data_IF_759624899667
#
_entry.id   IF_759624899667
#
_cell.length_a   1.000
_cell.length_b   1.000
_cell.length_c   1.000
_cell.angle_alpha   90.00
_cell.angle_beta   90.00
_cell.angle_gamma   90.00
#
_symmetry.space_group_name_H-M   'P 1'
#
loop_
_entity.id
_entity.type
_entity.pdbx_description
1 polymer ?
#
# COMPACT_ATOMS: atom_id res chain seq x y z
N UNK A 1 -8.14 17.03 -6.65
CA UNK A 1 -8.50 16.20 -5.36
C UNK A 1 -7.07 16.17 -4.63
N UNK A 2 -7.09 16.45 -3.28
CA UNK A 2 -5.78 16.46 -2.24
C UNK A 2 -5.18 15.00 -2.36
N UNK A 3 -4.06 15.16 -2.93
CA UNK A 3 -3.36 13.58 -2.76
C UNK A 3 -2.64 13.36 -1.75
N UNK A 4 -3.18 13.10 -0.72
CA UNK A 4 -2.44 12.60 0.60
C UNK A 4 -1.05 12.16 0.42
N UNK A 5 0.27 12.43 0.31
CA UNK A 5 1.43 12.04 -0.28
C UNK A 5 2.44 11.61 1.56
N UNK A 6 2.46 10.40 1.51
CA UNK A 6 4.20 10.16 2.95
C UNK A 6 5.09 10.08 2.13
N UNK A 7 6.17 10.67 2.59
CA UNK A 7 7.78 9.97 1.62
C UNK A 7 8.18 9.45 3.24
N UNK A 8 8.85 8.25 3.04
CA UNK A 8 9.39 7.27 4.12
C UNK A 8 10.65 6.31 3.62
N UNK A 9 11.77 6.12 4.19
CA UNK A 9 12.13 4.82 4.46
C UNK A 9 11.98 3.56 4.44
N UNK A 10 12.06 2.80 3.49
CA UNK A 10 12.34 1.32 4.12
C UNK A 10 12.85 1.32 5.11
N UNK A 11 12.37 -0.13 6.31
CA UNK A 11 13.14 -0.10 7.73
C UNK A 11 14.55 -0.91 6.74
N UNK A 12 15.35 -1.29 7.87
CA UNK A 12 16.48 -2.59 7.45
C UNK A 12 16.15 -3.55 7.31
N UNK A 13 15.14 -4.07 7.14
CA UNK A 13 14.92 -5.35 6.29
C UNK A 13 13.71 -5.11 4.81
N UNK A 14 13.99 -3.82 4.45
CA UNK A 14 13.24 -3.61 3.06
C UNK A 14 11.64 -3.72 3.14
N UNK A 15 11.30 -3.72 4.93
CA UNK A 15 9.78 -3.47 4.87
C UNK A 15 9.25 -1.80 4.70
N UNK A 16 7.99 -1.88 4.36
CA UNK A 16 7.08 -0.60 4.18
C UNK A 16 6.83 -0.30 5.44
N UNK A 17 6.39 0.37 6.30
CA UNK A 17 5.74 0.42 7.83
C UNK A 17 4.85 1.04 7.20
N UNK A 18 3.07 0.91 6.60
CA UNK A 18 2.35 2.18 6.69
C UNK A 18 1.83 2.94 7.70
N UNK A 19 2.15 4.22 7.84
CA UNK A 19 1.45 4.86 9.19
C UNK A 19 -0.14 4.88 9.47
N UNK A 20 -0.21 5.16 10.73
CA UNK A 20 -2.25 4.64 11.27
C UNK A 20 -2.82 5.53 9.94
N UNK A 21 -2.49 7.50 10.35
CA UNK A 21 -3.34 7.94 9.28
C UNK A 21 -3.61 8.00 8.03
N UNK A 22 -2.20 7.52 7.43
CA UNK A 22 -2.46 7.19 5.96
C UNK A 22 -3.41 5.90 5.17
N UNK A 23 -2.48 4.68 6.60
CA UNK A 23 -3.65 3.46 6.26
C UNK A 23 -5.00 3.54 6.69
N UNK A 24 -5.50 4.36 7.31
CA UNK A 24 -7.30 4.55 7.69
C UNK A 24 -7.24 5.06 6.68
N UNK A 25 -6.58 6.19 6.26
CA UNK A 25 -7.46 7.46 5.12
C UNK A 25 -7.70 6.50 4.04
N UNK A 26 -6.66 5.69 3.64
CA UNK A 26 -6.89 4.02 2.52
C UNK A 26 -7.80 3.38 3.11
N UNK A 27 -8.47 3.04 4.36
CA UNK A 27 -9.46 1.92 4.74
C UNK A 27 -8.67 1.19 5.09
N UNK A 28 -7.49 1.03 5.20
CA UNK A 28 -7.04 -0.49 5.63
C UNK A 28 -6.70 -0.76 7.09
N UNK A 29 -7.24 -2.29 7.53
CA UNK A 29 -6.96 -2.49 9.16
C UNK A 29 -5.75 -2.50 9.18
N UNK A 30 -5.27 -2.77 10.99
CA UNK A 30 -3.88 -2.99 11.04
C UNK A 30 -3.17 -4.13 10.70
N UNK A 31 -3.91 -5.29 10.58
CA UNK A 31 -3.58 -6.64 10.07
C UNK A 31 -3.93 -7.12 9.15
N UNK A 32 -4.17 -6.02 7.84
CA UNK A 32 -5.20 -6.87 6.94
C UNK A 32 -4.44 -7.43 6.25
N UNK A 33 -5.35 -8.63 5.91
CA UNK A 33 -4.16 -8.98 4.39
C UNK A 33 -4.50 -8.17 2.89
N UNK A 34 -3.35 -8.29 2.48
CA UNK A 34 -3.48 -7.36 1.27
C UNK A 34 -2.64 -8.08 0.08
N UNK A 35 -2.95 -7.98 -1.50
CA UNK A 35 -2.20 -8.13 -2.20
C UNK A 35 -1.43 -6.81 -2.54
N UNK A 36 -0.30 -7.33 -3.15
CA UNK A 36 0.70 -6.55 -3.24
C UNK A 36 1.18 -6.94 -5.35
N UNK A 37 0.67 -6.38 -5.98
CA UNK A 37 1.37 -6.10 -7.43
C UNK A 37 2.17 -4.87 -7.90
N UNK A 38 3.67 -5.55 -9.12
CA UNK A 38 4.05 -5.17 -9.57
C UNK A 38 3.58 -4.12 -10.65
N UNK A 39 3.44 -2.95 -11.33
CA UNK A 39 3.26 -2.74 -12.49
C UNK A 39 4.24 -1.03 -12.70
N UNK A 40 4.39 -0.94 -13.55
CA UNK A 40 4.76 0.47 -14.42
C UNK A 40 3.77 1.53 -14.14
N UNK A 41 4.55 2.62 -14.12
CA UNK A 41 3.85 4.00 -13.72
C UNK A 41 4.46 4.72 -14.13
N UNK A 42 3.98 5.88 -15.81
CA UNK A 42 4.74 6.53 -15.70
C UNK A 42 6.35 6.42 -16.42
N UNK A 43 6.51 5.25 -16.93
CA UNK A 43 8.00 4.61 -17.02
C UNK A 43 8.77 4.23 -15.49
N UNK A 44 7.79 4.74 -14.32
CA UNK A 44 8.57 3.77 -12.78
C UNK A 44 7.78 2.19 -12.80
N UNK A 45 8.99 1.73 -12.13
CA UNK A 45 8.06 0.67 -11.47
C UNK A 45 7.09 0.98 -10.02
N UNK A 46 6.42 0.96 -10.05
CA UNK A 46 5.66 0.96 -8.66
C UNK A 46 5.06 -0.16 -8.50
N UNK A 47 4.55 -0.03 -6.75
CA UNK A 47 4.03 -1.63 -6.14
C UNK A 47 2.26 -0.78 -6.03
N UNK A 48 1.74 -1.80 -5.81
CA UNK A 48 0.15 -1.15 -5.95
C UNK A 48 -0.71 -2.41 -4.77
N UNK A 49 -0.99 -1.45 -3.96
CA UNK A 49 -1.56 -2.36 -2.55
C UNK A 49 -3.00 -2.19 -2.41
N UNK A 50 -3.74 -3.36 -2.83
CA UNK A 50 -4.97 -3.62 -2.52
C UNK A 50 -5.26 -4.42 -1.63
N UNK A 51 -6.65 -4.29 -1.43
CA UNK A 51 -7.48 -5.28 0.18
C UNK A 51 -7.48 -6.16 -1.04
N UNK A 52 -7.03 -7.54 -0.38
CA UNK A 52 -7.55 -8.95 -1.06
C UNK A 52 -9.28 -8.87 -0.73
N UNK A 53 -10.16 -8.80 -1.82
CA UNK A 53 -11.32 -9.36 -1.80
C UNK A 53 -11.19 -10.79 -1.41
N UNK A 54 -11.58 -11.34 -1.18
CA UNK A 54 -11.81 -13.31 -1.30
C UNK A 54 -12.72 -13.32 -2.49
N UNK A 55 -11.93 -14.15 -3.46
CA UNK A 55 -13.18 -14.72 -4.45
C UNK A 55 -13.83 -15.59 -3.91
N UNK A 56 -15.39 -15.42 -4.90
CA UNK A 56 -16.44 -16.21 -4.51
C UNK A 56 -16.00 -17.76 -5.51
N UNK A 57 -15.53 -18.29 -4.37
CA UNK A 57 -15.26 -19.67 -4.64
C UNK A 57 -16.40 -20.77 -6.16
#
# INVERSE_FOLDING_TARGET
>A
MEAIKVTRNLDGKGRLILPRDFREAAGFEPDQRVSVALADLEGEKVFIIAKRKEEPK
#
